data_IF_345257860021
#
_entry.id   IF_345257860021
#
_cell.length_a   1.000
_cell.length_b   1.000
_cell.length_c   1.000
_cell.angle_alpha   90.00
_cell.angle_beta   90.00
_cell.angle_gamma   90.00
#
_symmetry.space_group_name_H-M   'P 1'
#
loop_
_entity.id
_entity.type
_entity.pdbx_description
1 polymer ?
#
# COMPACT_ATOMS: atom_id res chain seq x y z
N UNK A 1 -7.36 -5.74 4.17
CA UNK A 1 -7.36 -4.83 4.06
C UNK A 1 -5.76 -4.47 4.08
N UNK A 2 -4.68 -5.08 3.14
CA UNK A 2 -3.38 -4.55 3.45
C UNK A 2 -3.22 -2.91 3.46
N UNK A 3 -2.90 -2.07 4.60
CA UNK A 3 -2.44 -1.14 4.49
C UNK A 3 -1.08 -0.82 4.06
N UNK A 4 -0.81 -0.24 2.67
CA UNK A 4 0.27 0.22 2.18
C UNK A 4 1.11 1.22 3.34
N UNK A 5 2.36 0.49 3.89
CA UNK A 5 3.00 0.92 4.72
C UNK A 5 3.27 2.46 3.74
N UNK A 6 2.75 3.42 4.42
CA UNK A 6 3.70 4.62 3.59
C UNK A 6 5.29 4.23 3.82
N UNK A 7 5.97 4.88 2.98
CA UNK A 7 7.24 5.29 3.25
C UNK A 7 7.72 5.95 4.09
N UNK A 8 7.02 7.03 4.24
CA UNK A 8 7.25 8.02 5.22
C UNK A 8 6.00 8.47 5.81
N UNK A 9 5.73 8.79 6.89
CA UNK A 9 4.74 9.01 7.75
C UNK A 9 5.27 10.36 8.26
N UNK A 10 4.02 11.27 8.18
CA UNK A 10 4.29 12.41 9.32
C UNK A 10 3.14 12.36 10.24
N UNK A 11 3.82 12.99 11.16
CA UNK A 11 3.17 13.06 12.69
C UNK A 11 2.99 14.47 13.21
N UNK A 12 1.70 15.03 13.81
CA UNK A 12 1.61 16.66 14.41
C UNK A 12 0.87 16.04 15.60
N UNK A 13 1.71 16.25 16.44
CA UNK A 13 1.20 16.28 17.97
C UNK A 13 0.66 17.79 18.72
N UNK A 14 0.15 17.95 19.40
CA UNK A 14 0.14 19.00 19.98
C UNK A 14 0.23 19.09 22.27
N UNK A 15 0.65 19.71 22.38
CA UNK A 15 1.43 19.88 23.87
C UNK A 15 1.03 21.03 24.44
N UNK A 16 0.52 21.30 25.55
CA UNK A 16 0.41 22.36 26.51
C UNK A 16 1.22 22.56 27.20
N UNK A 17 2.14 21.55 27.52
CA UNK A 17 3.07 21.58 28.50
C UNK A 17 4.49 21.59 27.63
N UNK A 18 5.45 22.20 28.20
CA UNK A 18 7.11 21.71 27.66
C UNK A 18 7.45 20.68 27.70
N UNK A 19 6.88 19.43 28.90
CA UNK A 19 7.34 18.81 29.45
C UNK A 19 6.77 17.39 28.53
N UNK A 20 5.03 17.83 27.99
CA UNK A 20 4.53 16.51 27.49
C UNK A 20 5.16 16.62 26.26
N UNK A 21 5.31 17.90 25.99
CA UNK A 21 6.25 18.59 24.32
C UNK A 21 7.63 17.06 24.28
N UNK A 22 8.01 17.18 25.42
CA UNK A 22 9.40 16.33 25.53
C UNK A 22 8.86 14.93 25.62
N UNK A 23 8.21 14.64 26.59
CA UNK A 23 7.99 13.34 26.93
C UNK A 23 7.48 12.55 25.34
N UNK A 24 6.68 13.52 24.44
CA UNK A 24 6.21 12.71 22.82
C UNK A 24 7.85 12.36 21.99
N UNK A 25 8.37 13.37 22.06
CA UNK A 25 9.63 13.35 21.51
C UNK A 25 10.80 12.31 22.07
N UNK A 26 10.84 11.73 23.56
CA UNK A 26 11.12 10.96 23.80
C UNK A 26 10.81 9.47 23.51
N UNK A 27 9.39 9.62 23.43
CA UNK A 27 8.76 7.65 23.08
C UNK A 27 8.85 8.15 21.39
N UNK A 28 8.81 8.96 20.71
CA UNK A 28 9.24 8.58 19.64
C UNK A 28 10.22 8.06 19.03
N UNK A 29 11.53 9.01 19.84
CA UNK A 29 12.70 8.73 19.85
C UNK A 29 13.46 6.89 19.80
N UNK A 30 12.69 6.30 20.72
CA UNK A 30 12.54 4.47 20.89
C UNK A 30 12.25 4.17 19.78
N UNK A 31 11.82 4.66 18.57
CA UNK A 31 11.33 4.23 16.99
C UNK A 31 12.39 4.08 16.33
N UNK A 32 13.41 3.68 15.51
CA UNK A 32 14.51 3.34 14.92
C UNK A 32 14.22 3.71 13.68
N UNK A 33 12.55 4.19 13.36
CA UNK A 33 12.21 5.18 11.82
C UNK A 33 12.19 6.06 12.25
N UNK A 34 12.57 6.78 13.22
CA UNK A 34 12.30 8.47 13.39
C UNK A 34 13.65 9.68 12.91
N UNK A 35 13.27 10.09 11.86
CA UNK A 35 14.30 10.61 11.31
C UNK A 35 14.22 12.28 11.42
N UNK A 36 13.11 12.82 11.71
CA UNK A 36 13.06 14.21 11.90
C UNK A 36 11.82 13.97 13.23
N UNK A 37 12.62 15.34 14.62
CA UNK A 37 11.70 15.80 15.52
C UNK A 37 11.85 17.23 15.24
N UNK A 38 10.50 17.91 15.74
CA UNK A 38 10.60 19.31 15.91
C UNK A 38 9.53 19.98 17.18
N UNK A 39 10.04 20.40 17.77
CA UNK A 39 8.99 21.45 18.76
C UNK A 39 8.94 22.64 18.11
N UNK A 40 7.73 23.17 18.23
CA UNK A 40 7.64 24.33 18.18
C UNK A 40 6.92 25.20 19.24
N UNK A 41 7.27 25.79 19.53
CA UNK A 41 6.52 26.88 20.82
C UNK A 41 5.95 27.89 19.92
N UNK A 42 4.50 28.12 20.22
CA UNK A 42 3.29 28.86 20.07
C UNK A 42 2.55 29.33 21.25
N UNK A 43 2.06 30.43 20.52
CA UNK A 43 0.91 30.98 21.44
C UNK A 43 -0.55 31.46 20.62
N UNK A 44 -1.44 31.00 21.56
CA UNK A 44 -3.02 31.62 21.51
C UNK A 44 -3.59 32.41 22.41
N UNK A 45 -4.73 32.62 22.16
CA UNK A 45 -6.03 33.45 23.05
C UNK A 45 -5.72 33.39 24.41
N UNK A 46 -5.30 31.63 24.61
CA UNK A 46 -5.75 30.90 26.02
C UNK A 46 -3.80 30.77 26.57
N UNK A 47 -2.96 30.65 25.89
CA UNK A 47 -1.57 30.47 26.58
C UNK A 47 -0.38 30.37 25.24
N UNK A 48 0.54 29.71 26.25
CA UNK A 48 1.31 28.75 25.17
C UNK A 48 1.32 28.01 25.46
N UNK A 49 1.41 26.87 23.93
CA UNK A 49 1.41 25.53 23.40
C UNK A 49 2.60 25.36 22.85
N UNK A 50 2.65 24.26 22.82
CA UNK A 50 3.56 23.48 21.90
C UNK A 50 3.50 22.29 20.70
N UNK A 51 3.83 22.64 19.35
CA UNK A 51 3.40 21.49 18.22
C UNK A 51 4.34 21.08 18.08
N UNK A 52 4.37 19.31 18.11
CA UNK A 52 5.79 18.58 17.87
C UNK A 52 5.61 17.69 16.40
N UNK A 53 6.69 18.15 15.26
CA UNK A 53 6.44 17.54 14.13
C UNK A 53 7.33 16.10 14.18
N UNK A 54 6.90 14.69 13.77
CA UNK A 54 7.40 13.53 13.99
C UNK A 54 7.17 13.05 12.97
N UNK A 55 8.48 12.82 12.44
CA UNK A 55 8.41 12.51 10.77
C UNK A 55 9.11 10.99 10.99
N UNK A 56 8.75 10.07 10.19
CA UNK A 56 8.88 8.74 10.44
C UNK A 56 9.58 8.08 9.09
N UNK A 57 10.62 7.69 8.36
CA UNK A 57 10.95 6.86 7.57
C UNK A 57 10.83 5.42 7.52
N UNK A 58 9.82 4.47 7.11
CA UNK A 58 10.17 2.97 7.50
C UNK A 58 10.34 2.45 6.10
N UNK A 59 11.96 2.66 6.18
CA UNK A 59 12.74 1.87 4.62
C UNK A 59 12.70 0.53 5.10
N UNK A 60 11.55 0.03 4.56
CA UNK A 60 11.28 -1.43 4.18
C UNK A 60 11.88 -1.77 3.54
N UNK A 61 13.06 -2.52 3.66
CA UNK A 61 14.46 -3.01 3.21
C UNK A 61 14.30 -3.59 1.74
N UNK A 62 14.97 -3.25 0.61
CA UNK A 62 14.30 -3.75 -0.72
C UNK A 62 14.45 -5.35 -0.92
N UNK A 63 14.75 -5.71 -0.29
CA UNK A 63 15.22 -7.06 0.39
C UNK A 63 13.43 -7.85 0.81
N UNK A 64 12.86 -6.87 1.69
CA UNK A 64 11.72 -7.34 1.98
C UNK A 64 10.00 -7.48 1.05
N UNK A 65 10.83 -6.06 0.59
CA UNK A 65 9.84 -5.83 -1.41
C UNK A 65 10.05 -6.52 -2.40
N UNK A 66 11.16 -7.16 -2.11
CA UNK A 66 12.03 -8.22 -3.22
C UNK A 66 11.72 -9.76 -3.14
N UNK A 67 11.86 -10.06 -1.71
CA UNK A 67 10.47 -11.20 -1.09
C UNK A 67 9.87 -11.62 -2.39
N UNK A 68 10.10 -12.81 -2.80
CA UNK A 68 9.36 -13.67 -3.75
C UNK A 68 8.01 -13.42 -3.02
N UNK A 69 6.77 -13.35 -3.30
CA UNK A 69 5.67 -14.31 -2.47
C UNK A 69 5.48 -15.83 -2.54
N UNK A 70 6.69 -16.24 -1.67
CA UNK A 70 7.04 -18.02 -1.51
C UNK A 70 5.40 -18.61 -1.91
N UNK A 71 4.60 -17.81 -0.98
CA UNK A 71 3.43 -18.08 -1.29
C UNK A 71 2.15 -17.09 -2.11
N UNK A 72 2.16 -17.13 -3.36
CA UNK A 72 1.01 -16.84 -3.62
C UNK A 72 -0.56 -17.25 -3.27
N UNK A 73 -1.32 -16.52 -2.26
CA UNK A 73 -2.44 -17.31 -1.69
C UNK A 73 -3.26 -18.32 -3.23
N UNK A 74 -3.56 -19.37 -2.24
CA UNK A 74 -4.01 -20.76 -3.22
C UNK A 74 -5.33 -19.92 -3.83
N UNK A 75 -5.27 -19.62 -5.21
CA UNK A 75 -5.99 -19.16 -6.39
C UNK A 75 -5.59 -18.23 -7.10
N UNK A 76 -4.55 -16.96 -6.74
CA UNK A 76 -3.35 -16.72 -7.64
C UNK A 76 -3.15 -17.83 -9.07
N UNK A 77 -3.62 -17.53 -10.20
CA UNK A 77 -3.16 -18.33 -11.15
C UNK A 77 -1.77 -17.48 -11.47
N UNK A 78 -0.67 -18.29 -11.52
CA UNK A 78 0.58 -18.00 -12.12
C UNK A 78 0.89 -17.22 -13.07
N UNK A 79 1.91 -16.47 -13.05
CA UNK A 79 2.28 -15.79 -14.57
C UNK A 79 2.57 -16.91 -15.39
N UNK A 80 3.22 -17.84 -15.44
CA UNK A 80 3.14 -18.74 -16.64
C UNK A 80 2.03 -19.23 -17.03
N UNK A 81 0.57 -19.02 -16.53
CA UNK A 81 -0.66 -19.10 -17.15
C UNK A 81 -0.62 -17.95 -18.17
N UNK A 82 0.41 -17.03 -18.93
CA UNK A 82 0.00 -16.35 -19.65
C UNK A 82 -1.06 -16.79 -20.52
N UNK A 83 -2.44 -16.34 -20.58
CA UNK A 83 -3.56 -16.58 -21.55
C UNK A 83 -3.01 -16.01 -22.92
N UNK A 84 -2.35 -17.31 -23.88
CA UNK A 84 -1.90 -17.02 -25.49
C UNK A 84 -3.17 -16.24 -25.83
N UNK A 85 -3.03 -14.98 -26.27
CA UNK A 85 -4.36 -14.49 -26.63
C UNK A 85 -4.95 -15.03 -27.87
N UNK A 86 -6.25 -15.00 -28.16
CA UNK A 86 -6.77 -15.40 -29.09
C UNK A 86 -6.37 -14.77 -30.22
N UNK A 87 -6.53 -15.67 -31.78
CA UNK A 87 -5.63 -15.05 -32.74
C UNK A 87 -7.36 -14.11 -33.47
N UNK A 88 -7.26 -12.84 -33.42
CA UNK A 88 -7.76 -12.17 -34.36
C UNK A 88 -7.38 -12.05 -35.32
N UNK A 89 -8.27 -11.76 -36.48
CA UNK A 89 -8.33 -11.31 -37.92
C UNK A 89 -9.07 -9.66 -38.40
N UNK A 90 -8.48 -9.22 -38.74
CA UNK A 90 -9.07 -7.46 -39.21
C UNK A 90 -8.90 -7.50 -40.63
N UNK A 91 -10.08 -7.69 -41.43
CA UNK A 91 -10.38 -7.92 -42.89
C UNK A 91 -10.35 -6.11 -43.20
N UNK A 92 -10.07 -5.94 -44.68
CA UNK A 92 -10.34 -4.68 -44.99
C UNK A 92 -11.25 -3.70 -44.72
N UNK A 93 -12.46 -3.82 -44.70
CA UNK A 93 -13.89 -3.11 -44.49
C UNK A 93 -13.89 -2.96 -42.70
N UNK A 94 -13.00 -3.20 -42.13
CA UNK A 94 -12.36 -2.80 -40.80
C UNK A 94 -13.25 -3.61 -39.86
N UNK A 95 -13.88 -5.25 -40.16
CA UNK A 95 -14.51 -6.02 -39.15
C UNK A 95 -13.63 -6.61 -38.73
N UNK A 96 -13.63 -6.89 -37.17
CA UNK A 96 -12.51 -7.95 -36.72
C UNK A 96 -13.35 -9.05 -36.34
N UNK A 97 -13.00 -9.90 -36.64
CA UNK A 97 -12.92 -11.68 -36.31
C UNK A 97 -12.25 -12.44 -35.33
N UNK A 98 -12.60 -12.73 -34.41
CA UNK A 98 -11.84 -13.81 -32.97
C UNK A 98 -12.00 -15.38 -33.34
N UNK A 99 -11.12 -15.97 -34.00
CA UNK A 99 -11.20 -16.87 -33.68
C UNK A 99 -11.04 -18.12 -32.31
N UNK A 100 -12.52 -18.41 -31.68
CA UNK A 100 -12.82 -19.22 -30.42
C UNK A 100 -12.93 -20.42 -31.03
N UNK A 101 -11.57 -21.61 -30.35
CA UNK A 101 -11.39 -23.04 -30.18
C UNK A 101 -12.91 -23.02 -29.45
N UNK A 102 -14.06 -24.07 -30.10
CA UNK A 102 -15.56 -24.27 -28.56
C UNK A 102 -14.61 -24.67 -27.94
N UNK A 103 -15.03 -23.95 -26.60
CA UNK A 103 -14.76 -25.03 -25.03
C UNK A 103 -16.11 -25.90 -25.18
N UNK A 104 -15.46 -27.13 -24.85
CA UNK A 104 -16.81 -27.52 -24.52
C UNK A 104 -18.20 -27.38 -23.68
N UNK A 105 -19.23 -27.90 -24.01
CA UNK A 105 -20.57 -27.43 -23.83
C UNK A 105 -21.07 -28.31 -22.26
N UNK A 106 -20.47 -27.90 -21.00
CA UNK A 106 -20.57 -28.57 -20.17
C UNK A 106 -22.18 -28.64 -19.66
N UNK A 107 -23.20 -29.54 -20.13
CA UNK A 107 -24.40 -29.60 -19.70
C UNK A 107 -24.65 -29.38 -17.99
N UNK A 108 -24.78 -28.91 -17.42
CA UNK A 108 -25.37 -28.87 -16.11
C UNK A 108 -26.76 -29.61 -16.03
N UNK A 109 -27.19 -30.85 -16.55
CA UNK A 109 -28.42 -31.18 -16.14
C UNK A 109 -28.81 -31.59 -14.67
N UNK A 110 -29.40 -30.38 -13.85
CA UNK A 110 -29.76 -30.74 -12.19
C UNK A 110 -31.18 -32.02 -12.69
N UNK A 111 -30.80 -32.86 -11.46
CA UNK A 111 -31.94 -33.80 -11.70
C UNK A 111 -32.75 -33.47 -10.37
N UNK A 112 -34.05 -33.58 -10.87
CA UNK A 112 -35.46 -33.52 -9.93
C UNK A 112 -36.69 -34.86 -10.07
#
# INVERSE_FOLDING_TARGET
MKMKKLLNQKEQHYADTREEAEQIVSAAKENDALIMNKISEKHNKYGQYFLVDLTYQYGTPKEVMEGRPDEAPEGQMSIEDAHEGLPFEVEPDGTVNVHTKPEDEETDEAPF
#
